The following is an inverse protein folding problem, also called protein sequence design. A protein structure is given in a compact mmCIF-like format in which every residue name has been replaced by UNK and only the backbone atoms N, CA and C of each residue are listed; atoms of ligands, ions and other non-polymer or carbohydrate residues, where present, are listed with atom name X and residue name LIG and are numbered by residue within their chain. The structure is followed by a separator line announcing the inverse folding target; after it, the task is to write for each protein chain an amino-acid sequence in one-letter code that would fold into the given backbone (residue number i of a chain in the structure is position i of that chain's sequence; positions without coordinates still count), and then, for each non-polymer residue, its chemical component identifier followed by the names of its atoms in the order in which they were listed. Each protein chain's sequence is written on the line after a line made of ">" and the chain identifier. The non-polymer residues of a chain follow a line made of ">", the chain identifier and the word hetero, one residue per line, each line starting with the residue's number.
data_IF_741829472785
#
_entry.id   IF_741829472785
#
_cell.length_a   1.000
_cell.length_b   1.000
_cell.length_c   1.000
_cell.angle_alpha   90.00
_cell.angle_beta   90.00
_cell.angle_gamma   90.00
#
_symmetry.space_group_name_H-M   'P 1'
#
loop_
_entity.id
_entity.type
_entity.pdbx_description
1 polymer ?
#
# COMPACT_ATOMS: atom_id res chain seq x y z
N UNK A 1 -7.54 -17.96 23.35
CA UNK A 1 -8.19 -18.73 22.68
C UNK A 1 -10.10 -19.47 23.23
N UNK A 2 -9.99 -19.81 24.23
CA UNK A 2 -10.63 -20.56 25.09
C UNK A 2 -11.87 -19.62 25.66
N UNK A 3 -11.77 -17.91 25.77
CA UNK A 3 -12.77 -16.92 26.90
C UNK A 3 -13.73 -16.60 26.13
N UNK A 4 -13.81 -16.69 24.34
CA UNK A 4 -15.13 -16.64 23.62
C UNK A 4 -16.40 -17.35 23.82
N UNK A 5 -16.26 -19.17 23.81
CA UNK A 5 -17.28 -19.54 24.25
C UNK A 5 -17.97 -19.66 25.32
N UNK A 6 -17.46 -19.02 26.65
CA UNK A 6 -18.58 -18.92 27.68
C UNK A 6 -19.44 -17.78 27.69
N UNK A 7 -19.43 -16.53 26.86
CA UNK A 7 -20.35 -16.03 26.53
C UNK A 7 -21.40 -15.89 25.50
N UNK A 8 -21.89 -17.15 25.27
CA UNK A 8 -23.03 -17.83 23.90
C UNK A 8 -23.72 -18.52 24.59
N UNK A 9 -25.07 -18.18 24.83
CA UNK A 9 -25.93 -18.68 25.50
C UNK A 9 -26.50 -19.83 24.17
N UNK A 10 -26.02 -21.26 24.20
CA UNK A 10 -26.92 -22.12 22.92
C UNK A 10 -27.99 -22.23 23.26
N UNK A 11 -28.78 -22.17 22.50
CA UNK A 11 -31.08 -22.12 22.59
C UNK A 11 -30.95 -23.43 21.85
N UNK A 12 -31.21 -24.32 22.71
CA UNK A 12 -31.42 -25.66 21.85
C UNK A 12 -32.62 -25.96 20.59
N UNK A 13 -33.80 -25.15 20.77
CA UNK A 13 -34.48 -25.14 19.55
C UNK A 13 -34.33 -24.01 19.00
N UNK A 14 -33.42 -23.15 18.43
CA UNK A 14 -33.38 -22.17 17.57
C UNK A 14 -32.22 -22.81 16.37
N UNK A 15 -33.02 -22.76 15.19
CA UNK A 15 -32.21 -23.06 14.01
C UNK A 15 -30.81 -22.42 13.92
N UNK A 16 -29.94 -22.60 13.67
CA UNK A 16 -28.68 -21.93 13.70
C UNK A 16 -28.11 -20.93 11.75
N UNK A 17 -27.97 -19.79 12.79
CA UNK A 17 -28.13 -18.53 11.37
C UNK A 17 -26.94 -17.77 11.89
N UNK A 18 -26.40 -18.01 9.97
CA UNK A 18 -25.37 -17.07 10.27
C UNK A 18 -26.01 -15.75 10.18
N UNK A 19 -25.65 -14.66 11.00
CA UNK A 19 -25.93 -13.44 10.84
C UNK A 19 -24.83 -12.38 10.84
N UNK A 20 -24.73 -11.41 10.30
CA UNK A 20 -24.03 -10.22 9.98
C UNK A 20 -23.95 -9.38 10.57
N UNK A 21 -22.99 -9.30 11.71
CA UNK A 21 -22.82 -8.81 12.90
C UNK A 21 -23.05 -7.04 12.98
N UNK A 22 -22.72 -6.53 11.86
CA UNK A 22 -22.73 -5.27 10.95
C UNK A 22 -23.89 -4.47 10.28
N UNK A 23 -25.23 -5.53 9.98
CA UNK A 23 -26.04 -4.61 9.91
C UNK A 23 -27.43 -4.78 11.33
N UNK A 24 -28.28 -3.80 11.48
CA UNK A 24 -29.35 -4.19 11.85
C UNK A 24 -30.19 -5.22 11.50
N UNK A 25 -30.26 -5.81 10.45
CA UNK A 25 -30.81 -6.66 9.84
C UNK A 25 -30.48 -8.49 9.68
N UNK A 26 -29.00 -8.33 10.52
CA UNK A 26 -28.50 -9.44 10.27
C UNK A 26 -27.92 -10.22 9.28
N UNK A 27 -28.55 -9.51 8.05
CA UNK A 27 -28.10 -10.24 6.79
C UNK A 27 -26.98 -9.74 5.93
N UNK A 28 -26.05 -10.30 5.33
CA UNK A 28 -25.20 -9.70 4.65
C UNK A 28 -25.36 -8.43 3.54
N UNK A 29 -24.93 -7.31 3.45
CA UNK A 29 -24.61 -6.67 2.56
C UNK A 29 -23.08 -6.40 2.06
N UNK A 30 -23.14 -6.30 1.10
CA UNK A 30 -21.83 -6.17 -0.16
C UNK A 30 -21.28 -4.85 0.19
N UNK A 31 -22.26 -3.57 0.71
CA UNK A 31 -21.99 -2.32 0.88
C UNK A 31 -21.78 -2.04 2.00
N UNK A 32 -22.27 -2.89 3.08
CA UNK A 32 -21.64 -2.63 4.84
C UNK A 32 -20.61 -3.45 4.56
N UNK A 33 -19.82 -4.64 4.14
CA UNK A 33 -18.89 -5.36 3.94
C UNK A 33 -17.28 -4.19 3.56
N UNK A 34 -18.28 -3.25 2.91
CA UNK A 34 -16.85 -2.66 2.24
C UNK A 34 -16.85 -1.61 2.59
N UNK A 35 -17.66 -1.09 3.42
CA UNK A 35 -17.19 0.02 4.69
C UNK A 35 -16.77 -0.45 5.65
N UNK A 36 -16.52 -1.45 6.35
CA UNK A 36 -15.78 -2.14 7.28
C UNK A 36 -14.56 -2.43 7.00
N UNK A 37 -13.88 -3.11 5.61
CA UNK A 37 -12.65 -2.94 5.04
C UNK A 37 -12.45 -1.41 4.65
N UNK A 38 -12.57 -0.56 4.71
CA UNK A 38 -12.56 0.89 4.16
C UNK A 38 -12.44 1.23 5.62
N UNK A 39 -12.84 1.56 7.24
CA UNK A 39 -12.81 1.31 8.02
C UNK A 39 -11.65 1.81 8.93
N UNK A 40 -10.73 0.31 8.17
CA UNK A 40 -9.85 -0.05 9.04
C UNK A 40 -8.88 -0.07 8.08
N UNK A 41 -8.94 1.11 7.52
CA UNK A 41 -7.68 1.63 6.54
C UNK A 41 -7.35 2.79 7.50
N UNK A 42 -5.46 2.75 8.39
CA UNK A 42 -5.57 4.16 9.48
C UNK A 42 -4.98 5.40 8.77
N UNK A 43 -4.31 5.07 7.34
CA UNK A 43 -3.75 6.20 6.41
C UNK A 43 -5.19 6.13 5.47
N UNK A 44 -5.86 6.66 5.16
CA UNK A 44 -6.85 7.24 4.00
C UNK A 44 -5.42 6.95 2.75
N UNK A 45 -6.37 5.95 2.20
CA UNK A 45 -5.58 5.33 0.97
C UNK A 45 -5.30 6.72 -0.26
N UNK A 46 -4.20 7.13 -0.83
CA UNK A 46 -3.66 8.48 -1.28
C UNK A 46 -4.12 7.97 -2.48
N UNK A 47 -4.97 8.03 -3.03
CA UNK A 47 -5.94 7.75 -4.48
C UNK A 47 -5.65 9.08 -5.36
N UNK A 48 -5.72 10.24 -4.53
CA UNK A 48 -6.05 11.64 -5.06
C UNK A 48 -3.80 11.76 -5.79
N UNK A 49 -2.75 11.12 -4.87
CA UNK A 49 -1.71 11.46 -4.96
C UNK A 49 -1.02 10.42 -6.59
N UNK A 50 -2.03 9.29 -6.90
CA UNK A 50 -1.48 8.11 -7.84
C UNK A 50 -2.44 8.37 -9.04
N UNK A 51 -4.06 9.14 -8.82
CA UNK A 51 -4.60 9.16 -10.10
C UNK A 51 -5.38 10.27 -10.18
N UNK A 52 -4.75 11.67 -9.65
CA UNK A 52 -5.28 12.93 -10.08
C UNK A 52 -3.41 13.56 -10.83
N UNK A 53 -2.55 12.40 -10.84
CA UNK A 53 -1.45 13.30 -11.28
C UNK A 53 -0.71 12.72 -12.79
N UNK A 54 -0.96 13.68 -13.92
CA UNK A 54 -0.96 13.43 -15.11
C UNK A 54 0.17 12.46 -15.45
N UNK A 55 0.73 11.21 -14.86
CA UNK A 55 0.72 10.12 -14.99
C UNK A 55 -0.34 8.95 -16.04
N UNK A 56 1.27 8.20 -16.77
CA UNK A 56 0.78 7.42 -17.79
C UNK A 56 -0.39 6.52 -16.74
N UNK A 57 -1.78 5.65 -17.31
CA UNK A 57 -2.49 5.09 -16.70
C UNK A 57 -1.77 3.46 -16.08
N UNK A 58 -0.75 3.42 -17.08
CA UNK A 58 -0.22 2.12 -16.42
C UNK A 58 0.91 2.34 -15.56
N UNK A 59 2.11 3.64 -15.25
CA UNK A 59 2.34 3.96 -14.04
C UNK A 59 1.86 3.74 -12.76
N UNK A 60 0.48 5.02 -13.40
CA UNK A 60 -0.82 4.73 -12.07
C UNK A 60 -0.84 3.80 -11.49
N UNK A 61 -1.20 2.71 -12.32
CA UNK A 61 -1.29 1.24 -11.42
C UNK A 61 -0.53 0.40 -10.85
N UNK A 62 0.87 0.45 -11.62
CA UNK A 62 1.59 0.20 -11.02
C UNK A 62 2.16 0.57 -9.63
N UNK A 63 2.12 2.00 -9.25
CA UNK A 63 2.11 2.41 -8.22
C UNK A 63 0.91 2.28 -7.32
N UNK A 64 -0.02 1.96 -7.72
CA UNK A 64 -1.74 1.63 -7.09
C UNK A 64 -1.22 0.18 -6.70
N UNK A 65 -0.41 -0.95 -7.50
CA UNK A 65 -0.19 -2.28 -7.19
C UNK A 65 1.08 -1.97 -5.83
N UNK A 66 2.05 -1.25 -6.13
CA UNK A 66 2.66 -1.18 -5.05
C UNK A 66 2.42 -0.93 -3.83
N UNK A 67 1.52 -0.03 -3.37
CA UNK A 67 0.95 1.24 -2.16
C UNK A 67 0.40 -0.29 -1.60
N UNK A 68 -0.20 -0.96 -2.58
CA UNK A 68 -1.43 -2.42 -1.69
C UNK A 68 -0.21 -3.18 -1.20
N UNK A 69 1.22 -3.33 -1.75
CA UNK A 69 1.86 -4.20 -1.52
C UNK A 69 1.85 -5.77 -2.28
N UNK A 70 1.30 -5.43 -3.79
CA UNK A 70 0.82 -6.42 -4.79
C UNK A 70 1.61 -6.64 -5.76
N UNK A 71 3.21 -5.80 -5.93
CA UNK A 71 3.80 -5.97 -7.30
C UNK A 71 4.27 -7.30 -6.73
N UNK A 72 5.30 -7.78 -8.25
CA UNK A 72 6.02 -9.48 -8.18
C UNK A 72 7.28 -8.46 -7.93
N UNK A 73 7.08 -9.23 -5.93
CA UNK A 73 8.82 -9.53 -5.57
C UNK A 73 8.92 -10.63 -5.22
N UNK A 74 9.96 -10.79 -4.68
CA UNK A 74 10.33 -12.52 -4.17
C UNK A 74 9.46 -12.42 -2.69
N UNK A 75 9.48 -11.86 -2.35
CA UNK A 75 8.44 -12.09 -1.34
C UNK A 75 7.19 -12.09 -1.40
N UNK A 76 6.75 -11.86 -2.35
CA UNK A 76 5.32 -12.11 -2.85
C UNK A 76 5.04 -13.45 -3.44
N UNK A 77 6.23 -13.45 -4.65
CA UNK A 77 6.05 -14.92 -5.43
C UNK A 77 6.30 -16.09 -4.39
N UNK A 78 7.03 -16.00 -2.92
CA UNK A 78 7.31 -16.96 -1.42
C UNK A 78 5.98 -17.23 -1.66
N UNK A 79 5.22 -16.34 -0.90
CA UNK A 79 3.99 -16.15 -0.27
C UNK A 79 2.89 -17.03 -0.93
N UNK A 80 3.75 -16.96 -2.76
CA UNK A 80 2.17 -18.27 -3.53
C UNK A 80 2.93 -19.31 -4.11
N UNK A 81 4.16 -19.21 -3.32
CA UNK A 81 5.00 -20.80 -3.56
C UNK A 81 5.67 -21.44 -4.89
N UNK A 82 5.75 -19.95 -5.52
CA UNK A 82 6.61 -19.80 -6.70
C UNK A 82 8.01 -19.86 -7.06
N UNK A 83 8.37 -19.41 -5.48
CA UNK A 83 9.83 -19.14 -5.62
C UNK A 83 10.38 -19.29 -3.90
N UNK A 84 11.60 -19.88 -3.76
CA UNK A 84 12.50 -20.01 -2.46
C UNK A 84 13.48 -19.07 -2.09
N UNK A 85 14.16 -18.70 -3.26
CA UNK A 85 14.84 -17.73 -2.90
C UNK A 85 14.02 -15.81 -2.49
N UNK A 86 15.02 -15.32 -1.28
CA UNK A 86 14.72 -14.43 -0.81
C UNK A 86 15.72 -13.28 -1.11
N UNK A 87 16.47 -12.92 -2.35
CA UNK A 87 17.23 -12.23 -2.48
C UNK A 87 16.45 -10.91 -3.54
N UNK A 88 17.05 -9.45 -3.06
CA UNK A 88 16.44 -8.20 -4.48
C UNK A 88 17.26 -8.75 -4.79
N UNK A 89 16.63 -8.63 -6.17
CA UNK A 89 17.16 -8.38 -8.05
C UNK A 89 18.60 -7.20 -7.92
N UNK A 90 18.17 -6.27 -7.33
CA UNK A 90 19.37 -5.27 -7.58
C UNK A 90 20.47 -5.27 -6.54
N UNK A 91 20.15 -5.05 -5.27
CA UNK A 91 21.30 -5.07 -4.26
C UNK A 91 21.83 -6.50 -4.07
N UNK A 92 21.18 -7.94 -3.89
CA UNK A 92 21.48 -9.10 -4.04
C UNK A 92 21.87 -9.57 -2.35
N UNK A 93 21.79 -8.51 -1.75
CA UNK A 93 22.20 -8.53 -0.03
C UNK A 93 21.23 -8.94 0.69
N UNK A 94 19.68 -7.88 0.50
CA UNK A 94 18.50 -8.47 1.41
C UNK A 94 17.52 -8.67 0.84
N UNK A 95 16.44 -9.51 1.17
CA UNK A 95 15.01 -9.79 1.22
C UNK A 95 14.53 -8.81 0.40
N UNK A 96 13.59 -9.60 -0.64
CA UNK A 96 12.79 -8.04 -1.80
C UNK A 96 11.89 -8.08 -1.18
N UNK A 97 11.02 -7.01 -0.63
CA UNK A 97 10.11 -6.90 -0.44
C UNK A 97 9.71 -5.89 -1.11
N UNK A 98 8.03 -5.10 -2.07
CA UNK A 98 7.68 -3.72 -2.15
C UNK A 98 8.83 -2.76 -1.91
N UNK A 99 8.33 -2.66 -0.22
CA UNK A 99 9.27 -1.22 0.46
C UNK A 99 11.06 -1.78 0.48
N UNK A 100 11.39 -2.99 0.27
CA UNK A 100 12.57 -2.58 -0.23
C UNK A 100 13.19 -1.94 -1.31
N UNK A 101 12.66 -2.86 -2.12
CA UNK A 101 13.27 -2.77 -4.01
C UNK A 101 12.71 -1.45 -4.29
N UNK A 102 11.70 -0.88 -3.77
CA UNK A 102 11.26 0.65 -4.10
C UNK A 102 11.96 2.06 -3.56
N UNK A 103 11.95 1.59 -2.30
CA UNK A 103 12.65 2.52 -1.21
C UNK A 103 14.01 2.22 -0.51
N UNK A 104 14.14 1.79 0.08
CA UNK A 104 15.31 1.27 0.56
C UNK A 104 16.60 0.30 0.52
N UNK A 105 16.55 -0.57 -1.14
CA UNK A 105 17.43 -0.80 -1.69
C UNK A 105 18.47 0.58 -1.97
N UNK A 106 19.95 0.25 -1.62
CA UNK A 106 20.75 0.44 -2.32
C UNK A 106 20.73 1.55 -3.65
N UNK A 107 20.05 0.90 -4.66
CA UNK A 107 20.03 1.34 -5.82
C UNK A 107 19.03 2.42 -5.82
N UNK A 108 17.76 2.08 -5.39
CA UNK A 108 16.84 2.71 -4.73
C UNK A 108 17.17 4.13 -4.07
N UNK A 109 17.79 3.93 -3.05
CA UNK A 109 17.85 5.18 -2.21
C UNK A 109 19.01 6.23 -3.11
N UNK A 110 19.81 5.79 -3.48
CA UNK A 110 20.97 6.24 -4.77
C UNK A 110 19.97 7.15 -5.75
N UNK A 111 19.23 6.68 -6.37
CA UNK A 111 18.05 7.04 -7.28
C UNK A 111 17.28 8.45 -6.51
N UNK A 112 16.86 7.92 -5.66
CA UNK A 112 16.15 8.74 -4.54
C UNK A 112 16.82 10.10 -4.07
N UNK A 113 18.16 9.94 -3.91
CA UNK A 113 18.65 10.73 -3.71
C UNK A 113 19.55 11.75 -4.58
N UNK A 114 19.63 11.10 -5.39
CA UNK A 114 19.64 12.02 -6.69
C UNK A 114 18.75 12.88 -7.31
N UNK A 115 17.24 12.37 -7.37
CA UNK A 115 16.15 13.31 -7.40
C UNK A 115 16.16 14.21 -6.43
N UNK A 116 16.24 14.08 -4.74
CA UNK A 116 16.12 15.49 -4.14
C UNK A 116 16.98 16.20 -4.37
N UNK A 117 18.52 15.92 -4.79
CA UNK A 117 19.28 16.59 -4.96
C UNK A 117 18.87 17.77 -5.99
N UNK A 118 18.35 17.54 -7.41
CA UNK A 118 17.72 17.78 -8.31
C UNK A 118 16.94 18.95 -8.34
N UNK A 119 16.03 18.55 -6.71
CA UNK A 119 14.81 19.85 -6.53
C UNK A 119 15.02 20.11 -5.59
N UNK A 120 16.12 20.52 -5.05
CA UNK A 120 16.43 20.98 -3.87
C UNK A 120 15.93 20.64 -2.26
N UNK A 121 15.78 19.45 -2.36
CA UNK A 121 14.93 18.94 -1.23
C UNK A 121 15.37 18.17 -0.13
N UNK A 122 15.29 18.49 0.98
CA UNK A 122 15.50 17.82 2.27
C UNK A 122 14.45 16.83 2.94
N UNK A 123 14.02 15.65 2.41
CA UNK A 123 13.68 14.88 3.18
C UNK A 123 13.50 13.66 3.46
N UNK A 124 13.52 13.43 4.59
CA UNK A 124 13.43 11.92 5.54
C UNK A 124 12.88 10.86 4.37
N UNK A 125 13.46 9.72 3.93
CA UNK A 125 11.95 8.68 3.19
C UNK A 125 11.40 7.68 4.52
N UNK A 126 10.07 7.65 3.79
CA UNK A 126 9.15 6.94 4.93
C UNK A 126 9.64 5.69 5.24
N UNK A 127 8.93 4.81 5.57
CA UNK A 127 9.39 3.49 5.89
C UNK A 127 8.24 2.58 5.02
N UNK A 128 7.40 3.21 4.24
CA UNK A 128 6.40 2.27 3.42
C UNK A 128 5.68 3.16 2.01
N UNK A 129 5.72 2.83 1.01
CA UNK A 129 5.47 2.91 -0.16
C UNK A 129 4.00 4.03 0.28
N UNK A 130 3.30 3.31 0.71
CA UNK A 130 1.89 4.64 1.07
C UNK A 130 2.12 5.23 2.04
N UNK A 131 3.13 5.57 2.88
CA UNK A 131 3.30 6.55 3.62
C UNK A 131 3.99 7.98 2.74
N UNK A 132 4.93 7.21 1.76
CA UNK A 132 5.42 8.15 0.53
C UNK A 132 4.68 8.58 -0.03
N UNK A 133 3.70 8.60 -0.68
CA UNK A 133 2.30 8.61 -1.54
C UNK A 133 0.95 9.40 -0.91
N UNK A 134 1.50 9.22 0.62
CA UNK A 134 0.39 10.06 1.37
C UNK A 134 0.92 11.32 1.81
N UNK A 135 2.36 11.48 2.27
CA UNK A 135 3.16 12.67 2.55
C UNK A 135 3.72 13.28 1.64
N UNK A 136 3.78 12.75 0.46
CA UNK A 136 4.60 13.38 -1.00
C UNK A 136 3.73 15.11 -1.45
N UNK A 137 2.43 15.17 -1.60
CA UNK A 137 1.64 16.11 -1.69
C UNK A 137 1.16 17.09 -0.92
N UNK A 138 1.73 16.92 0.34
CA UNK A 138 2.02 17.86 1.36
C UNK A 138 3.27 18.98 1.08
N UNK A 139 4.68 18.39 0.29
CA UNK A 139 5.20 18.94 0.62
C UNK A 139 5.32 20.42 -0.23
N UNK A 140 4.32 20.47 -1.79
CA UNK A 140 4.87 21.50 -2.70
C UNK A 140 3.25 21.61 -3.38
N UNK A 141 2.57 21.69 -2.60
CA UNK A 141 1.07 21.91 -3.23
C UNK A 141 0.30 23.86 -3.53
N UNK A 142 2.03 24.06 -3.34
CA UNK A 142 1.56 25.83 -3.64
C UNK A 142 2.69 25.98 -4.87
N UNK A 143 3.47 25.26 -5.03
CA UNK A 143 4.63 25.54 -5.97
C UNK A 143 4.20 25.61 -7.57
N UNK A 144 4.23 26.24 -8.88
CA UNK A 144 4.39 26.47 -9.77
C UNK A 144 4.54 25.41 -10.45
N UNK A 145 5.40 24.17 -9.79
CA UNK A 145 5.91 22.75 -10.26
C UNK A 145 4.84 21.82 -9.89
N UNK A 146 3.74 21.74 -9.32
CA UNK A 146 3.25 21.21 -8.53
C UNK A 146 2.72 19.63 -9.16
N UNK A 147 2.09 19.77 -10.56
CA UNK A 147 1.80 18.75 -11.06
C UNK A 147 3.24 17.84 -11.47
N UNK A 148 4.35 18.20 -11.58
CA UNK A 148 5.65 17.83 -12.20
C UNK A 148 5.92 17.16 -11.10
N UNK A 149 6.13 17.76 -9.69
CA UNK A 149 6.76 17.14 -8.60
C UNK A 149 5.67 16.18 -7.98
N UNK A 150 4.86 16.36 -8.51
CA UNK A 150 3.28 14.87 -7.70
C UNK A 150 3.71 13.51 -8.78
N UNK A 151 4.40 14.06 -10.27
CA UNK A 151 4.93 13.29 -10.68
C UNK A 151 5.89 11.81 -10.81
N UNK A 152 6.94 13.13 -9.85
CA UNK A 152 8.07 12.29 -9.53
C UNK A 152 8.05 11.24 -9.20
N UNK A 153 7.49 10.69 -7.63
CA UNK A 153 7.28 9.09 -7.24
C UNK A 153 6.77 8.14 -7.98
N UNK A 154 5.86 8.59 -8.95
CA UNK A 154 5.64 7.30 -9.50
C UNK A 154 6.53 7.16 -10.81
N UNK A 155 7.09 8.10 -11.30
CA UNK A 155 7.92 7.81 -12.49
C UNK A 155 9.21 7.07 -11.90
N UNK A 156 9.99 7.64 -10.97
CA UNK A 156 10.90 6.77 -9.75
C UNK A 156 10.89 5.34 -9.35
N UNK A 157 9.14 5.18 -8.83
CA UNK A 157 8.69 3.94 -8.66
C UNK A 157 8.81 3.13 -9.93
N UNK A 158 8.60 3.51 -11.06
CA UNK A 158 8.56 3.15 -12.38
C UNK A 158 9.34 2.76 -12.91
N UNK A 159 10.72 3.17 -13.30
CA UNK A 159 12.29 3.19 -13.21
C UNK A 159 12.62 2.13 -12.49
N UNK A 160 12.50 1.87 -11.17
CA UNK A 160 13.11 0.95 -10.33
C UNK A 160 12.61 -0.43 -10.66
#
# INVERSE_FOLDING_TARGET
>A
MIGLLYSVKVHQYQEDRVCWGSSRSGCFEVKSYYQILSLNTPLGFPWKSIWKVGAPPHVAFFVWTAVHGKILTMDNLRKRHLCIVDWCCMCKHSGESPNHLLLHCETAQSLWSMVFCLFGVVWVMPRIVVEVMASWMGLFRKSSHADVWGAVPLCVMWVL
#
